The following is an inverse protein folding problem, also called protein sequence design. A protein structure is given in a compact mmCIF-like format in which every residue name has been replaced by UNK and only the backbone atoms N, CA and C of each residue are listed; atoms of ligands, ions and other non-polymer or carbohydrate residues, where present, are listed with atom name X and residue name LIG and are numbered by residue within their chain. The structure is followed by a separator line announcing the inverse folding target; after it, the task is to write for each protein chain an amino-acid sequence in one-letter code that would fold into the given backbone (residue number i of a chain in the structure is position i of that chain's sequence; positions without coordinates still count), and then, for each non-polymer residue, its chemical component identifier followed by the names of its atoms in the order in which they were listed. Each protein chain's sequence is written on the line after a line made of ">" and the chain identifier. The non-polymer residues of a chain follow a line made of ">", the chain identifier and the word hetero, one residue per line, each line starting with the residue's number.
data_IF_489684561062
#
_entry.id   IF_489684561062
#
_cell.length_a   1.000
_cell.length_b   1.000
_cell.length_c   1.000
_cell.angle_alpha   90.00
_cell.angle_beta   90.00
_cell.angle_gamma   90.00
#
_symmetry.space_group_name_H-M   'P 1'
#
loop_
_entity.id
_entity.type
_entity.pdbx_description
1 polymer ?
#
# COMPACT_ATOMS: atom_id res chain seq x y z
N UNK A 1 3.49 -7.14 15.89
CA UNK A 1 3.37 -6.19 14.76
C UNK A 1 2.36 -6.97 13.88
N UNK A 2 0.93 -5.80 13.47
CA UNK A 2 -0.15 -6.04 13.04
C UNK A 2 0.03 -5.20 11.41
N UNK A 3 1.35 -4.49 11.37
CA UNK A 3 1.35 -3.78 9.78
C UNK A 3 2.80 -4.07 9.54
N UNK A 4 3.02 -4.66 8.44
CA UNK A 4 4.26 -5.36 7.70
C UNK A 4 4.57 -3.63 6.38
N UNK A 5 5.37 -2.56 6.97
CA UNK A 5 5.82 -1.69 6.52
C UNK A 5 7.06 -1.85 5.69
N UNK A 6 7.59 -1.76 4.72
CA UNK A 6 8.48 -1.73 3.63
C UNK A 6 8.75 0.00 3.41
N UNK A 7 9.72 -0.09 1.88
CA UNK A 7 10.26 1.16 1.01
C UNK A 7 10.82 2.16 2.31
N UNK A 8 11.85 3.42 1.46
CA UNK A 8 12.40 4.32 1.80
C UNK A 8 11.92 5.10 2.77
N UNK A 9 12.56 5.93 3.91
CA UNK A 9 11.85 7.21 4.44
C UNK A 9 12.42 8.29 3.87
N UNK A 10 11.41 9.28 4.21
CA UNK A 10 11.66 10.49 4.00
C UNK A 10 13.10 11.13 3.81
N UNK A 11 13.83 10.69 4.90
CA UNK A 11 14.75 11.18 4.97
C UNK A 11 15.96 10.66 4.03
N UNK A 12 15.87 9.03 3.69
CA UNK A 12 16.34 8.60 2.64
C UNK A 12 16.62 8.73 1.74
N UNK A 13 15.17 9.08 0.86
CA UNK A 13 14.67 9.33 -0.48
C UNK A 13 15.31 10.69 -0.41
N UNK A 14 15.61 11.95 0.63
CA UNK A 14 15.80 12.86 0.45
C UNK A 14 17.52 12.60 -0.49
N UNK A 15 18.23 11.58 0.63
CA UNK A 15 19.76 11.63 0.52
C UNK A 15 20.12 10.51 -0.69
N UNK A 16 19.26 9.87 -0.89
CA UNK A 16 19.23 8.97 -2.10
C UNK A 16 19.04 9.94 -3.55
N UNK A 17 18.13 11.22 -3.46
CA UNK A 17 18.33 12.05 -4.65
C UNK A 17 19.50 12.93 -4.82
N UNK A 18 19.80 13.02 -3.42
CA UNK A 18 21.42 13.86 -3.20
C UNK A 18 21.96 13.66 -3.81
N UNK A 19 22.22 11.99 -3.86
CA UNK A 19 23.85 11.33 -4.47
C UNK A 19 23.49 11.10 -5.89
N UNK A 20 22.50 11.37 -6.28
CA UNK A 20 21.90 11.17 -7.90
C UNK A 20 21.38 10.03 -7.68
N UNK A 21 20.41 9.40 -7.96
CA UNK A 21 19.25 8.19 -8.08
C UNK A 21 19.57 7.67 -9.50
N UNK A 22 20.10 6.55 -9.86
CA UNK A 22 19.87 6.08 -11.50
C UNK A 22 19.27 4.54 -11.07
N UNK A 23 17.89 4.33 -11.44
CA UNK A 23 17.14 3.36 -11.28
C UNK A 23 17.72 1.96 -12.12
N UNK A 24 18.36 2.07 -12.84
CA UNK A 24 18.86 1.32 -14.18
C UNK A 24 20.30 0.17 -13.72
N UNK A 25 21.08 1.56 -12.71
CA UNK A 25 21.95 1.22 -11.56
C UNK A 25 21.63 0.05 -10.56
N UNK A 26 20.74 0.13 -10.37
CA UNK A 26 19.78 -0.77 -8.98
C UNK A 26 19.35 -2.40 -9.57
N UNK A 27 19.19 -1.77 -10.80
CA UNK A 27 18.62 -3.11 -11.65
C UNK A 27 19.34 -4.02 -11.82
N UNK A 28 20.53 -3.10 -12.13
CA UNK A 28 21.86 -4.30 -12.55
C UNK A 28 22.57 -5.16 -11.37
N UNK A 29 22.14 -4.59 -10.23
CA UNK A 29 22.40 -5.18 -9.33
C UNK A 29 22.04 -6.00 -8.14
N UNK A 30 20.00 -6.36 -8.72
CA UNK A 30 19.36 -6.86 -8.47
C UNK A 30 18.61 -7.68 -9.46
N UNK A 31 19.32 -8.95 -9.31
CA UNK A 31 19.26 -10.15 -11.00
C UNK A 31 17.67 -10.62 -10.70
N UNK A 32 16.62 -10.24 -9.00
CA UNK A 32 14.77 -10.71 -9.60
C UNK A 32 14.41 -9.56 -9.69
N UNK A 33 14.95 -8.72 -9.61
CA UNK A 33 14.19 -6.91 -10.44
C UNK A 33 14.21 -7.06 -11.44
N UNK A 34 15.71 -7.78 -12.08
CA UNK A 34 16.15 -7.28 -13.56
C UNK A 34 15.37 -8.56 -14.20
N UNK A 35 14.72 -9.82 -13.85
CA UNK A 35 13.74 -10.67 -14.47
C UNK A 35 12.88 -10.76 -14.14
N UNK A 36 11.92 -9.58 -13.38
CA UNK A 36 10.74 -9.32 -13.37
C UNK A 36 10.50 -8.33 -14.25
N UNK A 37 11.32 -7.36 -14.27
CA UNK A 37 11.17 -6.56 -15.09
C UNK A 37 11.80 -7.05 -16.89
N UNK A 38 11.76 -8.06 -17.03
CA UNK A 38 12.35 -8.42 -18.61
C UNK A 38 11.32 -9.47 -18.59
N UNK A 39 10.49 -9.79 -17.72
CA UNK A 39 8.66 -10.44 -17.94
C UNK A 39 8.37 -9.89 -18.21
N UNK A 40 7.81 -8.87 -17.96
CA UNK A 40 6.66 -7.76 -17.66
C UNK A 40 7.44 -7.10 -19.42
N UNK A 41 8.31 -6.70 -19.68
CA UNK A 41 8.93 -5.97 -20.92
C UNK A 41 8.47 -6.79 -21.94
N UNK A 42 9.11 -7.78 -21.30
CA UNK A 42 9.14 -9.43 -22.88
C UNK A 42 7.73 -9.97 -23.38
N UNK A 43 6.27 -9.19 -22.32
CA UNK A 43 5.38 -9.75 -22.81
C UNK A 43 4.69 -11.08 -21.90
N UNK A 44 5.63 -11.45 -21.32
CA UNK A 44 4.91 -12.53 -20.55
C UNK A 44 3.70 -12.73 -20.06
N UNK A 45 3.17 -11.35 -19.66
CA UNK A 45 1.75 -10.90 -19.11
C UNK A 45 1.00 -10.36 -19.92
N UNK A 46 1.59 -10.26 -21.22
CA UNK A 46 0.69 -9.93 -22.79
C UNK A 46 0.84 -10.97 -23.58
N UNK A 47 0.51 -11.81 -23.74
CA UNK A 47 1.13 -12.69 -24.94
C UNK A 47 0.61 -12.34 -26.76
N UNK A 48 -0.59 -11.41 -26.67
CA UNK A 48 -1.60 -10.89 -27.43
C UNK A 48 -1.16 -9.44 -28.01
N UNK A 49 0.02 -8.62 -26.73
CA UNK A 49 0.45 -7.25 -27.28
C UNK A 49 1.75 -7.24 -26.12
N UNK A 50 2.90 -7.60 -27.16
CA UNK A 50 4.11 -7.56 -26.03
C UNK A 50 4.57 -6.58 -25.61
N UNK A 51 4.18 -4.91 -26.25
CA UNK A 51 4.43 -3.87 -26.00
C UNK A 51 3.83 -3.44 -25.33
N UNK A 52 2.93 -3.92 -24.61
CA UNK A 52 1.09 -3.51 -23.96
C UNK A 52 1.97 -2.22 -22.47
N UNK A 53 2.97 -2.80 -21.60
CA UNK A 53 3.45 -2.32 -20.52
C UNK A 53 5.13 -2.04 -20.88
N UNK A 54 5.39 -1.62 -21.97
CA UNK A 54 6.45 -0.51 -22.38
C UNK A 54 6.52 0.60 -22.12
N UNK A 55 5.62 1.56 -21.81
CA UNK A 55 5.60 2.81 -21.24
C UNK A 55 6.01 2.41 -19.61
N UNK A 56 5.57 1.56 -18.61
CA UNK A 56 5.75 1.37 -17.91
C UNK A 56 6.91 1.13 -17.56
N UNK A 57 7.58 0.07 -18.13
CA UNK A 57 8.89 -0.28 -17.86
C UNK A 57 9.91 0.77 -17.88
N UNK A 58 9.85 1.66 -19.03
CA UNK A 58 10.39 2.94 -19.63
C UNK A 58 10.57 4.18 -18.16
N UNK A 59 9.24 3.99 -17.66
CA UNK A 59 9.19 4.84 -16.68
C UNK A 59 10.12 4.46 -15.20
N UNK A 60 9.79 3.17 -15.07
CA UNK A 60 10.40 2.55 -13.90
C UNK A 60 11.94 2.43 -14.17
N UNK A 61 12.40 2.45 -15.73
CA UNK A 61 14.04 2.62 -15.67
C UNK A 61 14.35 3.77 -16.21
N UNK A 62 13.66 4.81 -15.97
CA UNK A 62 14.19 6.43 -16.50
C UNK A 62 13.47 7.28 -15.28
N UNK A 63 12.86 7.65 -14.88
CA UNK A 63 12.61 8.50 -13.75
C UNK A 63 12.42 7.96 -12.73
N UNK A 64 11.45 6.73 -12.66
CA UNK A 64 11.01 6.19 -10.97
C UNK A 64 10.54 7.16 -9.96
N UNK A 65 9.43 8.13 -10.61
CA UNK A 65 9.08 8.95 -9.56
C UNK A 65 8.69 8.64 -8.06
N UNK A 66 8.30 7.41 -8.29
CA UNK A 66 7.93 6.96 -6.53
C UNK A 66 9.11 6.06 -5.93
N UNK A 67 10.09 5.91 -6.53
CA UNK A 67 11.30 4.96 -6.40
C UNK A 67 10.88 3.84 -6.00
N UNK A 68 10.29 2.84 -6.81
CA UNK A 68 9.68 1.91 -6.73
C UNK A 68 11.16 1.12 -6.99
N UNK A 69 11.87 1.28 -7.55
CA UNK A 69 12.79 0.25 -8.23
C UNK A 69 13.79 0.15 -7.13
N UNK A 70 14.32 1.13 -6.11
CA UNK A 70 14.94 1.26 -5.32
C UNK A 70 14.43 0.43 -3.46
N UNK A 71 12.70 0.15 -3.56
CA UNK A 71 12.01 0.04 -2.95
C UNK A 71 11.94 -1.76 -2.86
N UNK A 72 12.45 -2.50 -3.96
CA UNK A 72 12.39 -3.76 -4.66
C UNK A 72 12.97 -4.31 -3.22
N UNK A 73 14.23 -4.20 -2.87
CA UNK A 73 15.21 -4.99 -2.35
C UNK A 73 13.99 -5.58 -0.65
N UNK A 74 13.59 -4.50 -0.30
CA UNK A 74 12.78 -4.16 1.20
C UNK A 74 11.40 -4.86 1.23
N UNK A 75 10.87 -4.46 -0.37
CA UNK A 75 9.41 -5.23 -0.21
C UNK A 75 9.78 -6.93 -0.24
N UNK A 76 10.29 -7.12 -0.90
CA UNK A 76 11.25 -8.68 -0.81
C UNK A 76 11.32 -9.35 0.42
N UNK A 77 11.89 -8.68 1.02
CA UNK A 77 12.01 -9.35 2.52
C UNK A 77 10.81 -8.78 3.06
N UNK A 78 10.33 -8.19 3.23
CA UNK A 78 9.05 -7.73 4.32
C UNK A 78 7.64 -8.50 3.61
N UNK A 79 7.70 -8.93 2.63
CA UNK A 79 7.02 -10.03 2.12
C UNK A 79 6.86 -11.48 2.56
N UNK A 80 8.41 -11.57 2.46
CA UNK A 80 8.87 -13.04 2.84
C UNK A 80 8.12 -13.24 4.61
N UNK A 81 8.83 -11.88 5.54
CA UNK A 81 7.74 -11.85 6.61
C UNK A 81 6.75 -11.88 7.06
N UNK A 82 5.82 -11.39 6.27
CA UNK A 82 4.28 -11.37 5.90
C UNK A 82 4.13 -12.81 5.82
N UNK A 83 4.96 -13.34 5.07
CA UNK A 83 4.26 -14.94 4.85
C UNK A 83 4.45 -15.86 6.01
N UNK A 84 5.19 -15.20 6.99
CA UNK A 84 5.49 -16.53 8.25
C UNK A 84 4.32 -16.57 9.33
N UNK A 85 3.31 -15.39 9.55
CA UNK A 85 2.03 -15.52 9.92
C UNK A 85 0.98 -15.59 9.36
N UNK A 86 1.02 -15.92 7.92
CA UNK A 86 0.22 -16.23 6.91
C UNK A 86 0.19 -18.14 6.77
N UNK A 87 1.30 -18.88 7.23
CA UNK A 87 1.42 -19.75 7.29
C UNK A 87 1.10 -20.66 8.40
N UNK A 88 1.16 -19.63 9.63
CA UNK A 88 0.24 -19.82 11.05
C UNK A 88 -0.73 -19.21 11.06
N UNK A 89 -1.75 -20.13 11.08
CA UNK A 89 -3.21 -19.36 10.84
C UNK A 89 -3.65 -18.75 12.27
N UNK A 90 -3.45 -18.90 13.19
CA UNK A 90 -3.39 -18.51 14.80
C UNK A 90 -2.88 -17.47 14.84
N UNK A 91 -1.77 -17.16 14.35
CA UNK A 91 -0.79 -16.02 14.55
C UNK A 91 -1.09 -15.08 13.28
N UNK A 92 -1.88 -15.34 12.17
CA UNK A 92 -2.87 -14.62 11.19
C UNK A 92 -3.37 -14.14 11.48
N UNK A 93 -4.30 -14.78 12.54
CA UNK A 93 -5.72 -14.63 13.07
C UNK A 93 -5.58 -13.46 14.00
N UNK A 94 -4.62 -14.00 15.11
CA UNK A 94 -4.50 -12.96 15.98
C UNK A 94 -3.73 -11.12 15.29
N UNK A 95 -3.03 -11.61 14.51
CA UNK A 95 -2.95 -10.20 13.52
C UNK A 95 -3.83 -9.37 13.10
N UNK A 96 -4.47 -9.98 12.24
CA UNK A 96 -6.18 -9.21 11.54
C UNK A 96 -6.62 -9.07 12.75
N UNK A 97 -6.97 -9.41 13.88
CA UNK A 97 -7.60 -8.93 15.16
C UNK A 97 -7.05 -7.52 15.84
N UNK A 98 -5.39 -7.76 15.96
CA UNK A 98 -4.99 -6.53 16.40
C UNK A 98 -5.00 -5.27 15.33
N UNK A 99 -5.13 -5.54 13.96
CA UNK A 99 -5.18 -4.32 12.88
C UNK A 99 -6.52 -3.71 13.38
N UNK A 100 -7.64 -4.50 13.10
CA UNK A 100 -9.25 -4.41 12.77
C UNK A 100 -9.49 -3.90 14.24
N UNK A 101 -9.11 -4.01 15.48
CA UNK A 101 -9.71 -2.98 16.58
C UNK A 101 -8.71 -1.79 16.52
N UNK A 102 -7.37 -1.96 15.73
CA UNK A 102 -6.93 -0.20 15.88
C UNK A 102 -7.03 0.68 15.08
N UNK A 103 -8.17 0.11 14.04
CA UNK A 103 -8.41 0.66 12.88
C UNK A 103 -9.27 1.90 12.89
N UNK A 104 -10.05 2.01 14.35
CA UNK A 104 -11.18 3.22 14.96
C UNK A 104 -10.29 4.58 14.57
N UNK A 105 -8.78 4.65 14.86
CA UNK A 105 -7.92 5.74 14.11
C UNK A 105 -8.25 6.23 13.07
N UNK A 106 -8.58 5.25 12.13
CA UNK A 106 -8.10 5.62 10.61
C UNK A 106 -9.77 5.88 10.07
N UNK A 107 -10.68 5.93 10.70
CA UNK A 107 -12.08 6.20 10.55
C UNK A 107 -12.30 7.14 9.80
N UNK A 108 -12.99 7.54 8.53
CA UNK A 108 -13.49 8.55 7.71
C UNK A 108 -14.06 9.66 8.60
N UNK A 109 -14.92 9.24 9.30
CA UNK A 109 -15.40 10.03 10.14
C UNK A 109 -14.51 11.24 10.92
N UNK A 110 -13.72 10.48 12.05
CA UNK A 110 -12.91 11.21 12.80
C UNK A 110 -12.06 12.00 11.50
N UNK A 111 -11.43 11.48 10.97
CA UNK A 111 -10.06 12.35 9.63
C UNK A 111 -11.10 13.36 9.04
N UNK A 112 -12.45 13.36 8.66
CA UNK A 112 -13.03 14.42 8.45
C UNK A 112 -13.58 15.96 9.35
N UNK A 113 -13.62 15.33 10.36
CA UNK A 113 -13.70 16.38 11.62
C UNK A 113 -12.18 16.46 12.19
N UNK A 114 -11.46 15.68 11.81
CA UNK A 114 -9.94 16.50 12.17
C UNK A 114 -10.05 17.58 10.81
N UNK A 115 -10.21 17.09 10.15
CA UNK A 115 -10.09 18.92 8.74
C UNK A 115 -10.78 19.91 9.06
N UNK A 116 -12.13 19.92 9.41
CA UNK A 116 -13.11 20.81 9.78
C UNK A 116 -12.52 21.27 11.16
N UNK A 117 -12.08 20.79 11.88
CA UNK A 117 -11.57 22.04 13.17
C UNK A 117 -10.39 22.07 13.34
N UNK A 118 -9.56 21.50 12.51
CA UNK A 118 -7.69 21.71 12.42
C UNK A 118 -7.55 22.87 11.36
N UNK A 119 -8.16 22.88 9.86
CA UNK A 119 -7.73 23.01 8.89
C UNK A 119 -9.28 24.34 8.35
N UNK A 120 -9.92 23.70 8.21
CA UNK A 120 -11.38 24.55 7.54
C UNK A 120 -11.88 25.51 8.84
N UNK A 121 -11.58 25.32 10.41
CA UNK A 121 -12.11 25.76 11.39
C UNK A 121 -13.56 25.88 11.30
N UNK A 122 -14.22 25.06 10.94
CA UNK A 122 -15.98 25.28 11.02
C UNK A 122 -16.10 24.00 12.05
N UNK A 123 -16.96 24.93 12.49
CA UNK A 123 -17.72 23.97 14.36
C UNK A 123 -18.87 22.88 13.40
N UNK A 124 -18.37 21.42 13.98
CA UNK A 124 -19.06 20.19 14.60
C UNK A 124 -20.30 20.12 14.53
N UNK A 125 -21.48 20.44 13.62
CA UNK A 125 -22.82 20.44 14.03
C UNK A 125 -23.22 18.92 14.38
N UNK A 126 -22.59 17.98 14.21
CA UNK A 126 -22.84 16.66 14.68
C UNK A 126 -22.65 16.27 15.58
N UNK A 127 -23.68 16.47 16.88
CA UNK A 127 -23.41 14.99 18.16
C UNK A 127 -22.80 13.77 17.81
N UNK A 128 -22.01 13.47 18.89
CA UNK A 128 -21.18 12.15 19.02
C UNK A 128 -22.24 11.41 19.33
N UNK A 129 -22.66 10.76 18.19
CA UNK A 129 -23.72 9.60 19.03
C UNK A 129 -25.07 9.60 18.31
N UNK A 130 -25.44 10.72 17.54
CA UNK A 130 -26.67 10.11 16.53
C UNK A 130 -26.99 9.08 15.32
N UNK A 131 -26.38 8.15 15.45
CA UNK A 131 -26.69 7.11 14.70
C UNK A 131 -27.29 5.96 15.78
N UNK A 132 -29.07 6.41 15.39
CA UNK A 132 -29.86 5.32 15.99
C UNK A 132 -29.49 3.98 14.79
N UNK A 133 -29.20 2.93 15.54
CA UNK A 133 -29.04 1.89 15.16
C UNK A 133 -30.74 1.82 14.53
N UNK A 134 -31.13 1.85 13.70
CA UNK A 134 -32.67 1.23 13.33
C UNK A 134 -32.84 -0.27 13.60
N UNK A 135 -33.75 -0.65 14.22
CA UNK A 135 -33.62 -1.83 15.07
C UNK A 135 -34.96 -2.82 13.89
N UNK A 136 -35.09 -1.32 13.14
CA UNK A 136 -35.93 -2.71 12.31
C UNK A 136 -35.21 -3.78 11.41
N UNK A 137 -34.84 -4.54 11.78
CA UNK A 137 -34.49 -6.16 10.82
C UNK A 137 -34.76 -6.55 9.58
N UNK A 138 -34.01 -6.60 8.94
CA UNK A 138 -34.59 -7.45 7.52
C UNK A 138 -36.18 -7.86 7.17
N UNK A 139 -36.95 -6.76 6.76
CA UNK A 139 -38.54 -7.33 6.12
C UNK A 139 -38.19 -8.60 4.83
N UNK A 140 -38.38 -9.70 5.78
CA UNK A 140 -38.69 -10.87 5.28
C UNK A 140 -40.10 -10.52 3.80
N UNK A 141 -39.55 -10.85 2.69
CA UNK A 141 -40.72 -10.90 2.26
C UNK A 141 -41.63 -11.98 2.02
N UNK A 142 -43.16 -11.73 2.49
CA UNK A 142 -44.06 -12.97 2.73
C UNK A 142 -43.74 -13.70 1.05
N UNK A 143 -43.64 -14.99 1.13
CA UNK A 143 -44.70 -15.74 0.03
C UNK A 143 -46.02 -15.64 -0.68
#
# INVERSE_FOLDING_TARGET
>A
ENMFVFGLRTDDIAKLRAIGYDPRWIVGQNTQLRDVLDAIGGGAFSPGEPKRYRALIDGLLGADPYLLVADFADYVATQTRAEAPSRNTAAGHACALRHTARMGSFSTDRTVREYAERIWNVPNSVAPGSIALDSRGPHRPAC
#
